data_IF_870295031917
#
_entry.id   IF_870295031917
#
_cell.length_a   1.000
_cell.length_b   1.000
_cell.length_c   1.000
_cell.angle_alpha   90.00
_cell.angle_beta   90.00
_cell.angle_gamma   90.00
#
_symmetry.space_group_name_H-M   'P 1'
#
loop_
_entity.id
_entity.type
_entity.pdbx_description
1 polymer ?
#
# COMPACT_ATOMS: atom_id res chain seq x y z
N UNK A 1 9.13 -24.30 19.46
CA UNK A 1 9.51 -23.25 20.94
C UNK A 1 9.91 -22.00 19.69
N UNK A 2 8.59 -20.91 20.18
CA UNK A 2 9.13 -19.65 19.62
C UNK A 2 10.32 -19.32 20.31
N UNK A 3 10.83 -18.52 19.59
CA UNK A 3 12.20 -17.38 20.49
C UNK A 3 11.40 -15.81 20.99
N UNK A 4 12.61 -16.26 22.03
CA UNK A 4 11.70 -15.36 23.27
C UNK A 4 11.63 -14.03 23.26
N UNK A 5 12.04 -13.26 21.88
CA UNK A 5 11.17 -12.26 21.48
C UNK A 5 10.23 -11.83 20.88
N UNK A 6 9.66 -13.04 20.25
CA UNK A 6 8.14 -13.10 19.98
C UNK A 6 7.20 -13.29 20.98
N UNK A 7 8.15 -14.15 21.64
CA UNK A 7 6.83 -14.05 22.89
C UNK A 7 6.23 -12.65 23.57
N UNK A 8 7.44 -11.89 23.98
CA UNK A 8 7.31 -10.41 24.81
C UNK A 8 6.05 -9.55 23.92
N UNK A 9 6.35 -9.88 22.35
CA UNK A 9 5.69 -9.05 21.49
C UNK A 9 4.17 -9.39 21.50
N UNK A 10 3.86 -10.73 21.91
CA UNK A 10 2.40 -11.54 22.05
C UNK A 10 1.28 -10.79 23.23
N UNK A 11 2.69 -11.05 24.08
CA UNK A 11 2.01 -10.86 25.59
C UNK A 11 1.70 -8.88 25.50
N UNK A 12 2.54 -8.30 24.97
CA UNK A 12 1.81 -7.07 25.11
C UNK A 12 1.14 -6.30 24.33
N UNK A 13 0.77 -6.87 23.37
CA UNK A 13 -0.86 -7.00 22.64
C UNK A 13 -1.64 -7.75 23.43
N UNK A 14 -1.87 -8.71 24.55
CA UNK A 14 -2.75 -9.14 24.88
C UNK A 14 -3.30 -8.19 26.13
N UNK A 15 -2.31 -7.49 26.82
CA UNK A 15 -2.20 -6.64 27.62
C UNK A 15 -3.53 -5.37 27.79
N UNK A 16 -3.47 -4.79 26.71
CA UNK A 16 -3.90 -3.70 25.90
C UNK A 16 -5.92 -3.66 25.77
N UNK A 17 -5.89 -5.07 25.64
CA UNK A 17 -7.25 -5.29 25.13
C UNK A 17 -8.03 -5.52 26.25
N UNK A 18 -8.03 -5.48 27.54
CA UNK A 18 -8.44 -5.74 28.74
C UNK A 18 -8.67 -4.65 29.89
N UNK A 19 -8.26 -3.47 29.53
CA UNK A 19 -8.37 -2.08 30.75
C UNK A 19 -9.51 -1.60 30.24
N UNK A 20 -10.55 -1.99 30.51
CA UNK A 20 -11.79 -0.91 30.65
C UNK A 20 -11.63 -0.26 32.59
N UNK A 21 -11.22 0.81 32.35
CA UNK A 21 -11.23 2.13 33.20
C UNK A 21 -11.45 3.43 33.18
N UNK A 22 -12.40 3.61 33.85
CA UNK A 22 -13.12 4.94 33.88
C UNK A 22 -11.88 6.00 33.97
N UNK A 23 -12.80 7.31 33.69
CA UNK A 23 -11.38 8.55 33.20
C UNK A 23 -11.18 9.21 34.47
N UNK A 24 -9.65 9.06 35.06
CA UNK A 24 -9.22 10.05 35.84
C UNK A 24 -8.58 11.01 35.05
N UNK A 25 -8.89 12.34 35.72
CA UNK A 25 -8.64 13.84 35.40
C UNK A 25 -7.43 13.76 35.05
N UNK A 26 -6.76 14.16 34.01
CA UNK A 26 -5.23 14.60 33.78
C UNK A 26 -5.03 15.85 33.50
N UNK A 27 -4.26 16.64 34.09
CA UNK A 27 -3.25 18.05 34.00
C UNK A 27 -4.18 18.45 32.60
N UNK A 28 -3.99 20.07 32.14
CA UNK A 28 -4.46 20.46 31.29
C UNK A 28 -3.05 21.14 30.15
N UNK A 29 -2.29 20.49 29.95
CA UNK A 29 -1.13 20.60 28.57
C UNK A 29 -1.62 19.68 27.42
N UNK A 30 -2.23 19.06 27.60
CA UNK A 30 -3.00 18.46 25.95
C UNK A 30 -3.36 19.39 25.00
N UNK A 31 -3.33 20.60 25.28
CA UNK A 31 -3.77 21.76 23.94
C UNK A 31 -3.17 21.40 23.04
N UNK A 32 -1.63 20.80 22.95
CA UNK A 32 -1.00 21.08 21.98
C UNK A 32 -0.98 19.56 20.56
N UNK A 33 -1.27 18.36 21.66
CA UNK A 33 -1.53 17.06 20.33
C UNK A 33 -2.67 18.03 19.03
N UNK A 34 -3.21 18.38 19.39
CA UNK A 34 -4.91 18.55 18.56
C UNK A 34 -4.13 19.47 17.53
N UNK A 35 -3.14 20.17 17.64
CA UNK A 35 -3.02 21.55 16.89
C UNK A 35 -2.18 20.51 15.04
N UNK A 36 -1.64 19.45 15.81
CA UNK A 36 -0.71 19.10 14.59
C UNK A 36 -1.67 17.90 13.62
N UNK A 37 -2.78 17.11 14.72
CA UNK A 37 -3.47 16.81 13.77
C UNK A 37 -4.49 17.17 12.71
N UNK A 38 -4.31 18.11 12.12
CA UNK A 38 -5.13 18.84 11.05
C UNK A 38 -5.15 18.31 9.65
N UNK A 39 -3.87 17.72 9.56
CA UNK A 39 -3.03 17.06 8.23
C UNK A 39 -3.16 15.77 7.72
N UNK A 40 -3.67 15.41 8.87
CA UNK A 40 -3.85 13.31 8.66
C UNK A 40 -5.35 13.00 8.27
N UNK A 41 -6.64 14.03 8.88
CA UNK A 41 -7.63 14.04 8.26
C UNK A 41 -7.32 13.89 6.74
N UNK A 42 -6.54 15.07 5.93
CA UNK A 42 -7.02 15.45 4.91
C UNK A 42 -6.27 14.37 4.01
N UNK A 43 -5.30 13.86 4.52
CA UNK A 43 -4.60 12.81 3.78
C UNK A 43 -4.87 11.74 3.24
N UNK A 44 -6.28 11.41 4.99
CA UNK A 44 -7.18 10.03 4.83
C UNK A 44 -8.19 10.12 3.44
N UNK A 45 -8.54 11.81 3.98
CA UNK A 45 -9.74 11.85 2.43
C UNK A 45 -8.95 11.78 1.12
N UNK A 46 -8.08 12.01 1.00
CA UNK A 46 -7.31 12.00 -0.19
C UNK A 46 -6.90 10.80 -0.27
N UNK A 47 -6.40 9.75 0.59
CA UNK A 47 -6.31 7.86 0.59
C UNK A 47 -7.84 7.12 -0.05
N UNK A 48 -8.91 7.95 0.72
CA UNK A 48 -10.14 7.03 0.35
C UNK A 48 -10.34 7.44 -1.05
N UNK A 49 -10.37 8.58 -1.24
CA UNK A 49 -10.50 8.93 -2.83
C UNK A 49 -9.70 8.48 -3.66
N UNK A 50 -8.63 8.27 -3.72
CA UNK A 50 -7.71 7.48 -4.38
C UNK A 50 -8.25 6.01 -4.35
N UNK A 51 -8.53 5.36 -3.25
CA UNK A 51 -9.18 4.25 -3.37
C UNK A 51 -10.27 3.64 -4.18
N UNK A 52 -11.11 4.80 -4.07
CA UNK A 52 -12.32 4.69 -4.25
C UNK A 52 -12.20 4.87 -6.20
N UNK A 53 -11.17 5.71 -6.77
CA UNK A 53 -11.24 6.20 -7.88
C UNK A 53 -10.27 4.57 -8.92
N UNK A 54 -9.71 4.09 -8.09
CA UNK A 54 -8.53 3.20 -8.43
C UNK A 54 -9.23 1.85 -8.44
N UNK A 55 -10.41 1.99 -7.39
CA UNK A 55 -11.50 0.75 -7.65
C UNK A 55 -12.32 0.57 -9.03
N UNK A 56 -12.61 1.91 -9.29
CA UNK A 56 -13.26 2.04 -10.38
C UNK A 56 -12.55 1.77 -11.71
N UNK A 57 -11.55 2.75 -11.47
CA UNK A 57 -10.81 2.63 -12.79
C UNK A 57 -10.13 1.27 -12.61
N UNK A 58 -10.28 -0.07 -11.80
CA UNK A 58 -9.58 -1.75 -12.54
C UNK A 58 -11.07 -2.05 -13.36
N UNK A 59 -12.30 -1.71 -12.45
CA UNK A 59 -13.26 -2.67 -13.44
C UNK A 59 -13.32 -2.30 -15.24
N UNK A 60 -12.93 -0.91 -15.41
CA UNK A 60 -12.58 -0.51 -16.67
C UNK A 60 -11.74 -1.24 -17.29
N UNK A 61 -10.53 -1.19 -16.63
CA UNK A 61 -9.33 -1.39 -17.10
C UNK A 61 -8.85 -3.13 -17.29
N UNK A 62 -9.55 -4.27 -16.24
CA UNK A 62 -9.62 -5.44 -16.38
C UNK A 62 -11.01 -6.22 -16.25
N UNK A 63 -11.99 -5.77 -17.25
CA UNK A 63 -13.09 -6.10 -17.10
C UNK A 63 -14.26 -6.59 -16.16
N UNK A 64 -14.19 -6.06 -14.86
CA UNK A 64 -14.87 -5.72 -13.65
C UNK A 64 -14.73 -7.04 -12.81
N UNK A 65 -13.32 -7.32 -12.87
CA UNK A 65 -13.11 -8.52 -11.49
C UNK A 65 -13.30 -7.91 -10.58
N UNK A 66 -13.75 -8.40 -9.37
CA UNK A 66 -14.54 -8.26 -8.13
C UNK A 66 -12.66 -7.67 -6.89
N UNK A 67 -12.60 -6.64 -7.43
CA UNK A 67 -11.86 -5.77 -5.87
C UNK A 67 -12.69 -6.08 -4.54
N UNK A 68 -13.78 -6.77 -4.44
CA UNK A 68 -14.33 -6.76 -3.50
C UNK A 68 -14.34 -7.56 -2.55
N UNK A 69 -13.33 -9.02 -2.15
CA UNK A 69 -12.29 -9.13 -1.08
C UNK A 69 -11.22 -9.57 -1.71
N UNK A 70 -10.38 -9.10 0.16
CA UNK A 70 -9.07 -9.70 -0.52
C UNK A 70 -8.72 -11.04 0.62
N UNK A 71 -9.80 -12.28 -0.92
CA UNK A 71 -10.23 -13.52 -0.34
C UNK A 71 -9.51 -14.32 -1.11
N UNK A 72 -8.16 -14.92 -0.43
CA UNK A 72 -7.00 -15.65 -1.01
C UNK A 72 -8.18 -16.67 -2.77
N UNK A 73 -9.03 -16.95 -2.33
CA UNK A 73 -9.65 -18.03 -3.33
C UNK A 73 -10.20 -17.44 -4.34
N UNK A 74 -10.21 -16.12 -4.70
CA UNK A 74 -10.79 -14.88 -5.62
C UNK A 74 -10.36 -13.95 -6.23
N UNK A 75 -9.03 -14.32 -5.40
CA UNK A 75 -7.43 -13.42 -6.16
C UNK A 75 -6.87 -13.78 -7.61
N UNK A 76 -7.16 -13.12 -8.74
CA UNK A 76 -6.45 -14.06 -9.89
C UNK A 76 -4.93 -14.07 -9.76
N UNK A 77 -4.57 -14.65 -10.79
CA UNK A 77 -2.96 -14.24 -11.37
C UNK A 77 -2.38 -13.21 -11.96
N UNK A 78 -1.90 -12.24 -11.31
CA UNK A 78 -1.44 -11.26 -12.30
C UNK A 78 -1.03 -11.74 -13.59
N UNK A 79 -0.98 -10.87 -14.22
CA UNK A 79 -0.24 -10.44 -15.74
C UNK A 79 0.69 -9.44 -15.79
N UNK A 80 1.75 -9.24 -16.49
CA UNK A 80 2.35 -8.07 -16.71
C UNK A 80 2.30 -7.06 -17.20
N UNK A 81 1.24 -7.27 -18.16
CA UNK A 81 0.70 -6.61 -19.26
C UNK A 81 -0.35 -5.61 -18.07
N UNK A 82 -1.21 -6.22 -17.32
CA UNK A 82 -2.48 -5.78 -16.76
C UNK A 82 -1.95 -4.38 -15.20
N UNK A 83 -0.56 -5.24 -14.41
CA UNK A 83 -0.11 -4.47 -13.83
C UNK A 83 0.80 -3.40 -14.16
N UNK A 84 1.17 -3.49 -15.53
CA UNK A 84 1.89 -2.32 -16.16
C UNK A 84 0.76 -1.06 -16.29
N UNK A 85 -0.31 -1.41 -16.85
CA UNK A 85 -1.45 -0.66 -17.37
C UNK A 85 -2.00 0.10 -15.71
N UNK A 86 -2.15 -1.49 -15.08
CA UNK A 86 -2.47 -0.58 -13.53
C UNK A 86 -1.46 0.27 -12.86
N UNK A 87 -0.33 0.39 -12.98
CA UNK A 87 0.73 1.15 -12.64
C UNK A 87 0.75 2.14 -13.01
N UNK A 88 0.78 2.25 -14.02
CA UNK A 88 0.80 3.73 -14.96
C UNK A 88 -0.42 4.76 -14.71
N UNK A 89 -1.93 3.91 -14.50
CA UNK A 89 -2.82 4.43 -13.98
C UNK A 89 -2.99 4.86 -12.28
N UNK A 90 -2.16 4.25 -11.69
CA UNK A 90 -2.10 4.22 -10.51
C UNK A 90 -1.11 5.66 -9.90
N UNK A 91 -0.09 5.63 -10.92
CA UNK A 91 0.50 6.79 -10.18
C UNK A 91 0.04 7.84 -10.19
N UNK A 92 -0.86 7.92 -11.65
CA UNK A 92 -1.52 9.55 -12.15
C UNK A 92 -2.83 9.69 -10.79
N UNK A 93 -3.23 8.75 -10.39
CA UNK A 93 -4.02 8.88 -9.13
C UNK A 93 -3.38 9.16 -8.15
N UNK A 94 -2.26 8.66 -7.83
CA UNK A 94 -1.58 9.21 -6.62
C UNK A 94 -0.89 10.28 -7.00
N UNK A 95 -0.71 10.96 -7.93
CA UNK A 95 -0.31 11.95 -8.27
C UNK A 95 -1.60 13.19 -7.67
N UNK A 96 -2.32 13.15 -8.22
CA UNK A 96 -3.67 13.99 -8.14
C UNK A 96 -3.91 14.16 -6.61
N UNK A 97 -3.70 12.38 -6.03
CA UNK A 97 -4.26 12.83 -4.24
C UNK A 97 -3.42 13.70 -3.33
N UNK A 98 -1.89 13.00 -3.86
CA UNK A 98 -0.25 14.04 -3.41
C UNK A 98 -0.64 15.24 -3.46
N UNK A 99 -1.34 16.03 -4.59
CA UNK A 99 -1.07 17.30 -5.17
C UNK A 99 -2.32 18.01 -4.53
N UNK A 100 -3.44 17.34 -4.48
CA UNK A 100 -4.62 17.48 -3.20
C UNK A 100 -4.93 18.32 -2.40
N UNK A 101 -4.28 16.93 -1.70
CA UNK A 101 -4.23 16.16 -0.25
C UNK A 101 -3.00 16.70 0.60
N UNK A 102 -1.88 16.58 0.19
CA UNK A 102 -0.56 16.61 0.95
C UNK A 102 -0.43 17.63 1.05
N UNK A 103 0.26 18.78 2.15
CA UNK A 103 0.76 19.89 2.33
C UNK A 103 1.90 19.63 2.87
N UNK A 104 2.99 20.45 2.32
CA UNK A 104 2.90 21.60 1.76
C UNK A 104 3.20 20.85 0.25
N UNK A 105 2.91 19.63 -0.60
CA UNK A 105 3.40 19.65 -1.72
C UNK A 105 2.57 20.12 -2.78
N UNK A 106 1.15 20.88 -2.70
CA UNK A 106 0.80 21.42 -3.32
C UNK A 106 1.41 22.56 -3.66
N UNK A 107 1.96 23.30 -3.04
CA UNK A 107 2.73 24.44 -3.13
C UNK A 107 4.20 24.50 -3.54
N UNK A 108 4.60 23.12 -3.61
CA UNK A 108 6.04 23.19 -4.29
C UNK A 108 5.78 23.60 -6.12
N UNK A 109 6.75 24.29 -6.81
CA UNK A 109 7.02 24.47 -7.99
C UNK A 109 7.05 22.80 -8.84
N UNK A 110 6.96 22.99 -9.83
CA UNK A 110 6.47 21.63 -10.52
C UNK A 110 7.63 21.06 -11.21
N UNK A 111 9.15 21.58 -10.96
CA UNK A 111 10.31 20.54 -10.96
C UNK A 111 10.43 19.86 -9.56
N UNK A 112 10.09 20.42 -8.84
CA UNK A 112 10.40 20.22 -7.00
C UNK A 112 9.06 18.88 -6.90
N UNK A 113 7.82 18.82 -7.40
CA UNK A 113 6.78 18.06 -7.07
C UNK A 113 7.23 17.10 -8.08
N UNK A 114 8.21 16.79 -9.39
CA UNK A 114 8.04 15.77 -10.20
C UNK A 114 9.00 15.22 -9.25
N UNK A 115 10.29 15.66 -8.71
CA UNK A 115 11.51 14.86 -7.95
C UNK A 115 11.20 13.91 -6.49
N UNK A 116 10.13 14.62 -5.98
CA UNK A 116 9.67 14.79 -4.61
C UNK A 116 8.81 13.15 -4.74
N UNK A 117 7.66 13.43 -5.83
CA UNK A 117 7.00 12.59 -6.13
C UNK A 117 7.43 11.00 -6.82
N UNK A 118 8.69 11.57 -7.60
CA UNK A 118 9.02 9.90 -8.16
C UNK A 118 9.65 9.20 -7.10
N UNK A 119 9.95 9.26 -5.78
CA UNK A 119 10.36 8.56 -4.94
C UNK A 119 9.49 8.29 -3.96
N UNK A 120 8.27 8.99 -4.01
CA UNK A 120 7.52 9.00 -2.92
C UNK A 120 6.54 7.55 -3.42
N UNK A 121 6.16 7.73 -4.85
CA UNK A 121 5.76 6.91 -5.47
C UNK A 121 5.68 5.53 -5.40
N UNK A 122 6.77 5.22 -5.82
CA UNK A 122 7.35 3.88 -5.73
C UNK A 122 7.73 3.37 -3.90
N UNK A 123 7.45 4.28 -2.82
CA UNK A 123 7.84 4.06 -1.72
C UNK A 123 5.96 3.49 -1.22
N UNK A 124 5.26 4.41 -1.70
CA UNK A 124 3.41 3.86 -1.42
C UNK A 124 3.08 3.23 -2.55
N UNK A 125 3.66 2.70 -3.39
CA UNK A 125 3.15 1.43 -4.09
C UNK A 125 3.68 0.00 -3.58
N UNK A 126 5.23 -0.05 -2.87
CA UNK A 126 5.14 -1.12 -2.19
C UNK A 126 4.76 -0.76 -0.94
N UNK A 127 4.50 -0.08 -0.17
CA UNK A 127 3.31 0.15 1.35
C UNK A 127 2.30 -0.79 0.78
N UNK A 128 1.59 -0.29 -0.18
CA UNK A 128 0.64 -0.53 -0.34
C UNK A 128 0.13 -2.31 -0.67
N UNK A 129 1.17 -2.31 -1.67
CA UNK A 129 1.27 -3.92 -2.28
C UNK A 129 1.77 -4.94 -1.21
N UNK A 130 2.14 -4.19 -0.26
CA UNK A 130 2.74 -5.19 0.97
C UNK A 130 1.58 -5.25 2.31
N UNK A 131 0.82 -4.21 2.32
CA UNK A 131 -0.63 -4.01 3.19
C UNK A 131 -1.44 -5.07 2.68
N UNK A 132 -1.82 -4.86 0.99
CA UNK A 132 -2.89 -5.80 0.54
C UNK A 132 -2.77 -7.04 0.57
N UNK A 133 -1.29 -7.82 0.55
CA UNK A 133 -0.36 -9.20 0.34
C UNK A 133 -0.78 -9.53 1.91
N UNK A 134 -0.46 -8.94 2.97
CA UNK A 134 -0.51 -9.27 4.16
C UNK A 134 -2.35 -9.53 4.90
N UNK A 135 -2.81 -8.25 4.21
CA UNK A 135 -4.51 -8.38 4.01
C UNK A 135 -5.11 -10.05 3.13
N UNK A 136 -4.57 -10.22 2.18
CA UNK A 136 -5.15 -11.25 1.30
C UNK A 136 -4.57 -12.44 2.17
N UNK A 137 -3.26 -12.55 2.43
CA UNK A 137 -2.33 -13.94 2.66
C UNK A 137 -1.76 -13.74 4.00
N UNK A 138 -1.98 -12.95 4.92
CA UNK A 138 -1.18 -12.69 6.17
C UNK A 138 -1.53 -13.97 7.13
N UNK A 139 -2.66 -14.72 7.06
CA UNK A 139 -3.08 -15.71 7.86
C UNK A 139 -2.61 -17.22 7.20
N UNK A 140 -2.39 -17.04 6.01
CA UNK A 140 -1.80 -18.59 5.65
C UNK A 140 -0.13 -18.33 5.63
N UNK A 141 -0.19 -19.40 6.37
CA UNK A 141 1.23 -20.06 7.11
C UNK A 141 1.95 -20.11 5.62
N UNK A 142 3.70 -19.95 5.69
CA UNK A 142 4.65 -19.93 4.36
C UNK A 142 3.66 -19.88 2.93
N UNK A 143 2.84 -18.69 2.95
CA UNK A 143 2.28 -18.04 1.64
C UNK A 143 3.49 -17.41 1.10
N UNK A 144 3.53 -17.30 -0.44
CA UNK A 144 4.53 -17.44 -1.45
C UNK A 144 4.05 -16.10 -2.18
N UNK A 145 2.93 -16.03 -1.78
CA UNK A 145 2.22 -15.13 -2.98
C UNK A 145 2.25 -13.43 -2.48
N UNK A 146 2.15 -12.50 -3.52
CA UNK A 146 2.41 -11.43 -3.59
C UNK A 146 1.72 -10.67 -4.37
N UNK A 147 0.82 -9.28 -3.89
CA UNK A 147 -0.12 -8.88 -4.78
C UNK A 147 0.67 -7.89 -5.42
N UNK A 148 0.26 -7.84 -6.91
CA UNK A 148 0.92 -6.61 -7.56
C UNK A 148 -0.92 -5.34 -7.82
N UNK A 149 -0.10 -4.74 -8.86
CA UNK A 149 -0.89 -3.02 -9.26
C UNK A 149 -2.06 -3.41 -9.76
N UNK A 150 -2.39 -4.52 -10.63
CA UNK A 150 -3.48 -5.44 -10.70
C UNK A 150 -4.83 -5.63 -9.71
N UNK A 151 -4.43 -5.80 -9.05
CA UNK A 151 -4.40 -6.15 -8.12
C UNK A 151 -4.54 -8.00 -7.66
N UNK A 152 -4.18 -8.52 -8.63
CA UNK A 152 -4.00 -10.04 -9.01
C UNK A 152 -2.47 -10.52 -7.95
N UNK A 153 -2.33 -11.77 -8.20
CA UNK A 153 -0.44 -12.35 -7.38
C UNK A 153 0.68 -12.76 -8.15
N UNK A 154 1.18 -12.83 -7.49
CA UNK A 154 2.75 -13.45 -8.42
C UNK A 154 2.68 -14.33 -7.18
N UNK A 155 3.54 -15.78 -7.35
CA UNK A 155 4.51 -16.49 -6.60
C UNK A 155 5.68 -15.50 -6.48
N UNK A 156 6.47 -15.88 -5.58
CA UNK A 156 8.19 -15.35 -4.98
C UNK A 156 8.90 -16.03 -6.09
N UNK A 157 8.57 -17.30 -6.23
CA UNK A 157 9.76 -18.19 -7.25
C UNK A 157 9.43 -18.32 -8.72
N UNK A 158 8.08 -17.52 -9.28
CA UNK A 158 8.18 -17.19 -10.56
C UNK A 158 8.04 -15.81 -11.15
N UNK A 159 8.47 -14.49 -9.65
CA UNK A 159 8.63 -13.39 -9.67
C UNK A 159 9.60 -12.64 -11.04
N UNK A 160 10.85 -13.96 -11.09
CA UNK A 160 11.87 -13.74 -12.21
C UNK A 160 11.27 -13.69 -13.66
N UNK A 161 10.41 -14.81 -13.80
CA UNK A 161 9.78 -15.11 -15.22
C UNK A 161 8.72 -14.14 -15.05
N UNK A 162 7.96 -13.72 -14.21
CA UNK A 162 6.89 -12.34 -14.60
C UNK A 162 7.28 -10.92 -15.39
N UNK A 163 8.75 -10.98 -14.97
CA UNK A 163 9.40 -9.74 -15.86
C UNK A 163 9.75 -9.86 -17.12
N UNK A 164 10.63 -11.30 -17.18
CA UNK A 164 11.40 -11.51 -18.39
C UNK A 164 10.32 -11.92 -19.42
N UNK A 165 9.05 -12.53 -18.90
CA UNK A 165 8.19 -12.74 -20.07
C UNK A 165 7.82 -11.56 -20.86
N UNK A 166 7.87 -10.58 -20.49
CA UNK A 166 7.54 -9.08 -21.34
C UNK A 166 8.14 -8.92 -21.89
N UNK A 167 7.42 -8.79 -23.20
CA UNK A 167 8.44 -8.14 -24.66
C UNK A 167 8.90 -6.88 -24.23
N UNK A 168 8.45 -5.68 -23.56
CA UNK A 168 9.14 -5.00 -22.74
C UNK A 168 10.07 -4.38 -21.34
N UNK A 169 10.62 -5.50 -21.43
CA UNK A 169 11.81 -5.61 -19.77
C UNK A 169 12.64 -5.81 -21.24
N UNK A 170 13.19 -4.54 -21.37
CA UNK A 170 14.71 -4.20 -21.98
C UNK A 170 16.04 -4.45 -20.91
N UNK A 171 15.69 -4.37 -19.47
CA UNK A 171 16.21 -4.05 -18.67
C UNK A 171 16.83 -5.95 -18.06
N UNK A 172 18.14 -5.83 -18.00
CA UNK A 172 18.96 -7.27 -17.69
C UNK A 172 18.97 -7.52 -16.29
N UNK A 173 18.12 -8.34 -16.10
CA UNK A 173 17.77 -8.23 -14.03
C UNK A 173 19.15 -8.30 -13.64
N UNK A 174 19.84 -8.99 -14.44
CA UNK A 174 21.89 -9.26 -13.72
C UNK A 174 22.29 -7.47 -13.41
N UNK A 175 21.91 -6.64 -15.01
CA UNK A 175 22.49 -5.19 -13.94
C UNK A 175 22.26 -4.80 -12.47
N UNK A 176 21.26 -5.25 -12.06
CA UNK A 176 20.91 -4.88 -11.04
C UNK A 176 21.66 -5.57 -9.36
N UNK A 177 22.04 -6.83 -9.90
CA UNK A 177 23.11 -7.28 -9.07
C UNK A 177 25.08 -6.88 -9.00
N UNK A 178 25.11 -5.28 -8.46
CA UNK A 178 26.51 -5.18 -8.32
C UNK A 178 26.57 -3.94 -6.74
#
# INVERSE_FOLDING_TARGET
MLPSAVQAHRDSYGKRLHQSGSPTSINSNENNYYGEMKRLPLMLDGYLKFQSLRKASYALLVGGGNFKSWDPEFIPQSTYSNAKKSSQMVTSLLYDMVNEFFVPFTNFPPEDKKILFEQFSVLFDNAEKSYNTFKAYGHIENNDKVILADGGYVKLDEIYKYYINSLDVNADPQQLVK
#
